data_IF_847456340485
#
_entry.id   IF_847456340485
#
_cell.length_a   1.000
_cell.length_b   1.000
_cell.length_c   1.000
_cell.angle_alpha   90.00
_cell.angle_beta   90.00
_cell.angle_gamma   90.00
#
_symmetry.space_group_name_H-M   'P 1'
#
loop_
_entity.id
_entity.type
_entity.pdbx_description
1 polymer ?
#
# COMPACT_ATOMS: atom_id res chain seq x y z
N UNK A 1 29.11 -40.99 -35.73
CA UNK A 1 27.62 -40.20 -35.11
C UNK A 1 27.96 -39.82 -34.38
N UNK A 2 27.45 -38.39 -34.46
CA UNK A 2 27.22 -37.72 -33.29
C UNK A 2 26.25 -38.07 -32.41
N UNK A 3 26.12 -37.20 -31.05
CA UNK A 3 25.17 -36.60 -31.28
C UNK A 3 25.02 -36.01 -29.50
N UNK A 4 25.19 -34.47 -29.59
CA UNK A 4 25.32 -33.53 -28.59
C UNK A 4 24.50 -33.59 -27.34
N UNK A 5 24.63 -33.14 -26.03
CA UNK A 5 23.99 -33.04 -24.62
C UNK A 5 23.18 -31.95 -24.61
N UNK A 6 22.30 -31.88 -25.50
CA UNK A 6 21.35 -30.98 -24.76
C UNK A 6 20.51 -30.25 -23.13
N UNK A 7 21.05 -29.74 -23.18
CA UNK A 7 20.62 -29.13 -21.81
C UNK A 7 19.55 -28.57 -21.09
N UNK A 8 18.59 -29.36 -21.92
CA UNK A 8 16.91 -28.59 -21.47
C UNK A 8 16.37 -28.21 -20.33
N UNK A 9 16.65 -27.24 -20.05
CA UNK A 9 16.29 -26.48 -18.58
C UNK A 9 14.60 -26.32 -18.54
N UNK A 10 13.72 -27.29 -18.47
CA UNK A 10 12.24 -27.02 -17.83
C UNK A 10 12.53 -26.56 -16.41
N UNK A 11 11.81 -25.54 -15.63
CA UNK A 11 11.79 -25.36 -14.45
C UNK A 11 10.85 -24.22 -14.72
N UNK A 12 9.85 -24.48 -15.08
CA UNK A 12 8.25 -23.67 -14.67
C UNK A 12 8.04 -23.78 -13.37
N UNK A 13 8.74 -22.79 -12.65
CA UNK A 13 8.14 -22.78 -12.02
C UNK A 13 6.43 -22.02 -11.41
N UNK A 14 5.63 -22.97 -10.72
CA UNK A 14 4.44 -22.65 -10.70
C UNK A 14 4.65 -21.56 -9.12
N UNK A 15 3.71 -20.65 -9.38
CA UNK A 15 3.80 -20.08 -8.29
C UNK A 15 2.70 -20.32 -7.28
N UNK A 16 3.09 -21.37 -6.01
CA UNK A 16 2.04 -21.87 -5.38
C UNK A 16 1.42 -20.72 -4.12
N UNK A 17 0.60 -19.42 -4.46
CA UNK A 17 0.79 -19.09 -3.35
C UNK A 17 -0.17 -19.78 -2.28
N UNK A 18 0.03 -20.31 -0.95
CA UNK A 18 -0.63 -20.97 -0.19
C UNK A 18 0.09 -20.26 0.91
N UNK A 19 -0.51 -18.97 0.94
CA UNK A 19 -0.21 -18.12 2.60
C UNK A 19 -0.91 -18.97 3.79
N UNK A 20 -0.20 -20.13 4.33
CA UNK A 20 -0.90 -20.78 5.40
C UNK A 20 -0.46 -19.03 6.26
N UNK A 21 -0.88 -18.58 7.02
CA UNK A 21 -1.06 -18.08 7.71
C UNK A 21 -1.93 -18.39 9.01
N UNK A 22 -1.16 -18.85 10.38
CA UNK A 22 -1.67 -19.55 11.18
C UNK A 22 -2.65 -18.38 12.58
N UNK A 23 -3.79 -19.25 12.76
CA UNK A 23 -4.68 -18.28 13.35
C UNK A 23 -4.49 -17.98 14.29
N UNK A 24 -4.17 -16.94 15.08
CA UNK A 24 -4.14 -16.73 16.68
C UNK A 24 -2.60 -16.71 17.39
N UNK A 25 -1.55 -16.00 16.85
CA UNK A 25 -0.64 -15.11 17.45
C UNK A 25 -1.00 -13.85 17.69
N UNK A 26 -1.21 -13.40 19.36
CA UNK A 26 -1.59 -11.95 19.85
C UNK A 26 -0.75 -11.12 19.37
N UNK A 27 -0.38 -10.56 18.70
CA UNK A 27 -0.18 -9.54 17.52
C UNK A 27 -0.45 -8.37 18.14
N UNK A 28 -0.04 -7.51 19.03
CA UNK A 28 0.06 -6.35 19.70
C UNK A 28 -0.38 -5.36 18.47
N UNK A 29 -1.48 -4.26 18.59
CA UNK A 29 -1.69 -3.74 17.44
C UNK A 29 -0.80 -2.83 17.06
N UNK A 30 -0.08 -3.16 16.02
CA UNK A 30 0.82 -2.32 15.29
C UNK A 30 0.68 -0.94 15.37
N UNK A 31 2.00 0.21 16.21
CA UNK A 31 2.01 1.05 15.95
C UNK A 31 2.71 2.09 14.71
N UNK A 32 1.87 2.99 14.36
CA UNK A 32 2.71 4.03 13.53
C UNK A 32 2.92 5.17 13.86
N UNK A 33 4.18 6.15 13.94
CA UNK A 33 4.58 6.81 14.30
C UNK A 33 5.53 7.72 13.29
N UNK A 34 5.04 8.87 13.66
CA UNK A 34 6.49 9.84 12.77
C UNK A 34 7.87 9.85 13.49
N UNK A 35 8.50 9.46 11.99
CA UNK A 35 10.18 9.35 12.01
C UNK A 35 10.15 7.69 11.87
N UNK A 36 9.25 6.88 12.03
CA UNK A 36 9.93 5.66 11.67
C UNK A 36 10.25 5.11 10.31
N UNK A 37 11.20 4.72 10.54
CA UNK A 37 12.19 4.34 9.13
C UNK A 37 12.00 2.93 8.64
N UNK A 38 12.28 3.49 7.31
CA UNK A 38 12.20 2.16 6.63
C UNK A 38 13.27 2.37 5.25
N UNK A 39 13.56 1.15 4.61
CA UNK A 39 14.45 0.92 3.78
C UNK A 39 13.97 1.09 2.38
N UNK A 40 12.81 0.51 2.20
CA UNK A 40 12.14 0.78 1.01
C UNK A 40 10.73 1.16 0.96
N UNK A 41 10.39 1.61 0.03
CA UNK A 41 8.52 2.38 -0.16
C UNK A 41 7.79 0.85 -0.36
N UNK A 42 8.11 -0.22 -0.53
CA UNK A 42 7.98 -1.53 -0.53
C UNK A 42 7.46 -2.15 0.99
N UNK A 43 8.64 -2.20 1.87
CA UNK A 43 8.43 -2.27 2.94
C UNK A 43 7.48 -0.89 4.41
N UNK A 44 7.64 -0.04 3.75
CA UNK A 44 7.01 1.29 4.11
C UNK A 44 5.18 0.66 3.93
N UNK A 45 5.13 0.19 2.63
CA UNK A 45 3.82 -0.03 2.41
C UNK A 45 3.03 -1.45 3.10
N UNK A 46 3.61 -2.17 3.00
CA UNK A 46 3.23 -3.80 3.57
C UNK A 46 2.94 -3.00 5.63
N UNK A 47 4.28 -2.36 6.00
CA UNK A 47 3.92 -1.92 7.46
C UNK A 47 2.65 -1.18 7.42
N UNK A 48 2.36 0.01 6.96
CA UNK A 48 1.10 0.77 6.93
C UNK A 48 0.11 0.12 6.67
N UNK A 49 0.18 -0.93 5.24
CA UNK A 49 -1.05 -1.89 5.30
C UNK A 49 -1.42 -3.11 6.30
N UNK A 50 -0.43 -3.68 7.19
CA UNK A 50 -0.89 -4.21 8.09
C UNK A 50 -1.63 -3.43 9.62
N UNK A 51 -0.96 -1.79 9.91
CA UNK A 51 -1.35 -1.16 10.70
C UNK A 51 -3.25 -0.97 10.00
N UNK A 52 -3.28 -0.41 8.99
CA UNK A 52 -4.60 -0.23 8.00
C UNK A 52 -5.74 -1.70 8.27
N UNK A 53 -5.01 -2.72 8.25
CA UNK A 53 -5.78 -4.16 8.80
C UNK A 53 -6.16 -4.15 9.91
N UNK A 54 -5.25 -4.43 11.27
CA UNK A 54 -5.56 -4.23 12.40
C UNK A 54 -6.41 -2.93 13.14
N UNK A 55 -6.55 -1.87 12.09
CA UNK A 55 -7.40 -0.74 12.76
C UNK A 55 -8.78 -0.96 11.65
N UNK A 56 -8.87 -2.14 10.79
CA UNK A 56 -9.90 -2.30 10.04
C UNK A 56 -10.39 -1.17 9.42
N UNK A 57 -9.43 -0.98 8.29
CA UNK A 57 -9.49 -0.23 7.16
C UNK A 57 -8.94 -0.24 6.08
N UNK A 58 -8.92 -0.28 4.44
CA UNK A 58 -8.72 -0.11 3.21
C UNK A 58 -7.42 0.85 3.27
N UNK A 59 -6.40 0.48 2.63
CA UNK A 59 -5.36 1.97 1.67
C UNK A 59 -5.09 1.72 0.49
N UNK A 60 -4.94 2.65 -0.51
CA UNK A 60 -4.04 2.92 -1.63
C UNK A 60 -3.17 3.62 -1.65
N UNK A 61 -2.28 3.48 -2.54
CA UNK A 61 -0.72 4.13 -3.15
C UNK A 61 -1.20 5.56 -3.61
N UNK A 62 -0.94 6.48 -3.05
CA UNK A 62 -1.02 8.34 -3.90
C UNK A 62 -0.04 8.63 -4.41
N UNK A 63 0.35 9.85 -4.52
CA UNK A 63 1.53 10.69 -5.06
C UNK A 63 2.53 9.99 -4.31
N UNK A 64 3.50 10.42 -5.77
CA UNK A 64 4.85 9.75 -5.80
C UNK A 64 5.40 11.32 -6.48
N UNK A 65 6.83 11.47 -5.65
CA UNK A 65 7.49 12.70 -5.82
C UNK A 65 9.05 11.79 -6.44
N UNK A 66 9.50 12.11 -7.53
CA UNK A 66 10.70 11.55 -7.66
C UNK A 66 11.98 13.14 -7.97
N UNK A 67 13.23 12.01 -7.59
CA UNK A 67 14.51 12.81 -7.85
C UNK A 67 14.21 13.10 -9.57
N UNK A 68 14.18 14.73 -10.08
CA UNK A 68 14.20 14.74 -11.33
C UNK A 68 15.32 13.97 -11.95
N UNK A 69 16.53 14.29 -11.67
CA UNK A 69 18.00 14.08 -12.18
C UNK A 69 18.32 12.15 -12.34
N UNK A 70 17.47 11.32 -11.59
CA UNK A 70 17.82 9.87 -11.75
C UNK A 70 16.51 9.10 -11.30
N UNK A 71 14.90 9.68 -11.20
CA UNK A 71 14.07 9.03 -11.40
C UNK A 71 13.70 8.50 -9.78
N UNK A 72 14.55 8.49 -8.87
CA UNK A 72 14.81 7.76 -7.57
C UNK A 72 13.47 8.52 -6.80
N UNK A 73 12.66 7.31 -6.26
CA UNK A 73 11.36 7.98 -5.65
C UNK A 73 11.78 8.48 -4.20
N UNK A 74 11.49 10.14 -4.22
CA UNK A 74 12.22 10.35 -2.72
C UNK A 74 10.57 10.73 -1.59
N UNK A 75 9.29 10.99 -1.90
CA UNK A 75 8.32 10.56 -1.38
C UNK A 75 7.34 9.43 -2.27
N UNK A 76 6.43 8.98 -0.75
CA UNK A 76 5.06 8.58 -1.39
C UNK A 76 3.95 8.62 -0.21
N UNK A 77 2.87 8.74 -1.29
CA UNK A 77 2.11 9.23 0.24
C UNK A 77 1.25 7.67 0.03
N UNK A 78 0.07 7.47 0.94
CA UNK A 78 -0.50 6.49 0.93
C UNK A 78 -2.19 7.10 1.64
N UNK A 79 -2.80 6.54 1.39
CA UNK A 79 -4.14 7.44 1.47
C UNK A 79 -5.39 5.97 1.97
N UNK A 80 -6.19 6.63 2.59
CA UNK A 80 -7.28 5.86 3.02
C UNK A 80 -8.18 5.33 1.65
N UNK A 81 -8.56 3.92 1.40
CA UNK A 81 -9.45 3.88 0.26
C UNK A 81 -10.57 4.51 -0.27
N UNK A 82 -11.28 5.11 1.14
CA UNK A 82 -12.50 6.26 0.98
C UNK A 82 -12.00 7.52 0.45
N UNK A 83 -10.57 7.84 0.43
CA UNK A 83 -10.19 9.56 -0.31
C UNK A 83 -9.99 9.57 -1.27
N UNK A 84 -11.19 10.61 -2.00
CA UNK A 84 -11.70 11.32 -3.43
C UNK A 84 -10.22 11.66 -3.91
N UNK A 85 -10.25 11.14 -5.26
CA UNK A 85 -9.07 11.46 -6.01
C UNK A 85 -9.60 13.68 -5.73
N UNK A 86 -8.47 14.38 -5.73
CA UNK A 86 -8.60 16.20 -6.12
C UNK A 86 -8.92 15.90 -7.33
N UNK A 87 -9.74 16.52 -7.95
CA UNK A 87 -10.55 16.50 -9.25
C UNK A 87 -9.21 17.94 -9.92
N UNK A 88 -8.62 17.73 -10.85
CA UNK A 88 -7.73 18.65 -11.42
C UNK A 88 -9.00 19.49 -12.51
N UNK A 89 -8.96 20.76 -12.21
CA UNK A 89 -10.23 21.56 -12.68
C UNK A 89 -10.56 21.85 -13.97
N UNK A 90 -10.15 20.58 -14.97
CA UNK A 90 -10.75 20.70 -16.37
C UNK A 90 -11.00 19.15 -16.58
N UNK A 91 -11.53 18.69 -16.29
CA UNK A 91 -12.72 17.78 -16.82
C UNK A 91 -13.94 17.87 -16.47
N UNK A 92 -14.82 18.64 -16.97
CA UNK A 92 -16.29 18.89 -17.28
C UNK A 92 -16.63 18.12 -18.32
N UNK A 93 -16.44 16.35 -17.56
CA UNK A 93 -17.20 15.33 -18.01
C UNK A 93 -18.06 14.41 -17.03
N UNK A 94 -18.96 14.91 -16.55
CA UNK A 94 -20.35 13.45 -15.79
C UNK A 94 -19.91 12.64 -16.08
N UNK A 95 -19.32 11.65 -15.59
CA UNK A 95 -19.69 9.97 -15.26
C UNK A 95 -20.37 9.65 -14.04
N UNK A 96 -21.35 9.95 -13.78
CA UNK A 96 -22.12 9.46 -12.54
C UNK A 96 -22.90 8.43 -13.08
N UNK A 97 -21.47 6.91 -12.55
CA UNK A 97 -22.49 5.60 -12.14
C UNK A 97 -21.30 4.70 -11.32
N UNK A 98 -21.24 4.27 -10.43
CA UNK A 98 -20.86 3.07 -9.52
C UNK A 98 -20.26 3.50 -8.53
N UNK A 99 -21.43 3.01 -7.17
CA UNK A 99 -21.22 2.60 -5.77
C UNK A 99 -19.35 3.03 -5.66
N UNK A 100 -19.31 4.30 -5.69
CA UNK A 100 -18.03 5.31 -4.86
C UNK A 100 -18.42 5.27 -3.43
N UNK A 101 -18.00 4.24 -2.84
CA UNK A 101 -17.42 4.95 -1.32
C UNK A 101 -16.74 5.95 -1.11
N UNK A 102 -16.21 6.56 -1.76
CA UNK A 102 -15.27 7.95 -1.87
C UNK A 102 -15.77 9.01 -1.01
N UNK A 103 -15.22 9.17 -0.01
CA UNK A 103 -15.57 10.53 0.89
C UNK A 103 -14.62 11.34 1.14
N UNK A 104 -14.60 12.48 1.61
CA UNK A 104 -13.40 13.32 1.89
C UNK A 104 -12.42 12.91 3.26
N UNK A 105 -12.36 11.53 3.50
CA UNK A 105 -11.47 11.27 4.40
C UNK A 105 -9.87 11.55 4.31
N UNK A 106 -9.96 12.23 5.21
CA UNK A 106 -8.82 13.21 5.85
C UNK A 106 -7.45 11.85 6.31
N UNK A 107 -7.30 10.60 6.45
CA UNK A 107 -6.11 9.76 6.85
C UNK A 107 -5.63 9.67 5.56
N UNK A 108 -4.10 9.92 5.95
CA UNK A 108 -2.87 10.04 4.74
C UNK A 108 -1.80 9.27 5.34
N UNK A 109 -0.77 8.93 5.32
CA UNK A 109 0.75 8.51 5.72
C UNK A 109 1.43 9.22 4.57
N UNK A 110 2.29 10.32 4.53
CA UNK A 110 3.61 10.32 3.59
C UNK A 110 5.12 9.50 4.22
N UNK A 111 5.93 9.03 3.65
CA UNK A 111 7.16 8.70 3.89
C UNK A 111 8.04 9.89 2.47
N UNK A 112 9.22 10.09 2.68
CA UNK A 112 9.98 10.89 2.39
C UNK A 112 11.50 10.39 2.57
N UNK A 113 12.16 10.36 1.84
CA UNK A 113 14.10 9.58 1.38
C UNK A 113 14.64 11.01 2.26
N UNK A 114 15.40 10.61 3.73
CA UNK A 114 16.41 11.04 4.23
C UNK A 114 17.85 10.80 3.16
N UNK A 115 18.69 11.99 2.62
CA UNK A 115 19.99 11.75 2.51
C UNK A 115 20.64 11.47 3.53
N UNK A 116 20.47 11.75 4.65
CA UNK A 116 21.39 11.74 5.66
C UNK A 116 21.44 10.38 6.86
N UNK A 117 20.03 9.66 6.64
CA UNK A 117 19.82 8.36 6.92
C UNK A 117 20.00 7.03 5.86
N UNK A 118 19.80 8.20 4.59
CA UNK A 118 19.87 6.51 3.44
C UNK A 118 18.65 5.58 3.99
N UNK A 119 17.50 6.61 4.06
CA UNK A 119 16.58 5.73 4.38
C UNK A 119 14.99 6.54 4.31
N UNK A 120 14.00 6.00 3.87
CA UNK A 120 12.69 6.29 4.15
C UNK A 120 12.09 6.83 5.54
N UNK A 121 11.78 7.29 5.81
CA UNK A 121 10.77 8.19 7.05
C UNK A 121 9.60 8.37 6.97
N UNK A 122 8.43 8.18 7.93
CA UNK A 122 7.21 8.49 7.72
C UNK A 122 7.28 9.88 8.47
N UNK A 123 7.10 10.95 7.39
CA UNK A 123 7.30 12.51 7.33
C UNK A 123 5.69 12.97 7.91
N UNK A 124 5.07 12.35 7.69
CA UNK A 124 3.63 12.89 7.94
C UNK A 124 2.22 11.66 8.24
N UNK A 125 1.99 11.43 9.19
CA UNK A 125 0.50 10.39 10.28
C UNK A 125 -0.19 11.27 10.20
N UNK A 126 -1.70 11.20 9.44
CA UNK A 126 -3.07 12.25 9.92
C UNK A 126 -3.73 10.37 9.78
N UNK A 127 -3.97 9.84 11.64
CA UNK A 127 -4.74 9.38 11.38
C UNK A 127 -6.05 9.86 11.72
N UNK A 128 -6.66 10.03 11.11
CA UNK A 128 -8.12 11.06 11.35
C UNK A 128 -8.85 10.63 9.81
N UNK A 129 -10.04 9.54 10.37
CA UNK A 129 -10.66 9.37 9.33
C UNK A 129 -12.12 10.27 9.21
N UNK A 130 -12.91 11.04 8.49
CA UNK A 130 -13.64 11.61 7.83
C UNK A 130 -14.62 10.69 6.81
N UNK A 131 -16.16 10.84 7.30
CA UNK A 131 -17.55 10.67 5.90
C UNK A 131 -17.33 9.41 5.96
N UNK A 132 -16.78 8.05 6.53
CA UNK A 132 -16.99 7.17 6.54
C UNK A 132 -16.52 6.50 7.97
N UNK A 133 -17.13 5.11 8.74
CA UNK A 133 -17.36 4.61 9.68
C UNK A 133 -16.38 3.62 9.40
N UNK A 134 -15.04 3.36 10.01
CA UNK A 134 -14.01 1.97 9.55
C UNK A 134 -15.12 0.90 10.55
N UNK A 135 -15.28 0.17 9.42
CA UNK A 135 -16.32 -1.05 9.66
C UNK A 135 -15.73 -2.49 10.10
N UNK A 136 -16.13 -2.37 11.27
CA UNK A 136 -15.78 -3.91 12.44
C UNK A 136 -16.24 -5.24 12.10
N UNK A 137 -16.98 -4.90 10.69
CA UNK A 137 -17.17 -6.04 9.79
C UNK A 137 -16.25 -6.40 8.65
N UNK A 138 -15.39 -5.06 7.99
CA UNK A 138 -14.86 -5.29 6.80
C UNK A 138 -13.50 -6.08 6.82
N UNK A 139 -13.48 -7.33 7.48
CA UNK A 139 -12.64 -8.25 6.76
C UNK A 139 -13.24 -8.69 5.69
N UNK A 140 -13.09 -8.72 4.40
CA UNK A 140 -13.85 -9.02 3.45
C UNK A 140 -13.14 -10.28 3.23
N UNK A 141 -13.80 -11.64 3.73
CA UNK A 141 -13.18 -12.97 3.37
C UNK A 141 -12.75 -12.67 2.04
N UNK A 142 -11.64 -12.73 2.01
CA UNK A 142 -11.21 -13.52 0.14
C UNK A 142 -11.83 -14.77 -0.10
N UNK A 143 -12.80 -14.99 -0.57
CA UNK A 143 -12.95 -16.36 -1.34
C UNK A 143 -12.19 -16.98 -2.26
N UNK A 144 -11.61 -18.02 -1.42
CA UNK A 144 -10.54 -19.52 -1.79
C UNK A 144 -11.39 -19.75 -2.75
N UNK A 145 -10.46 -19.50 -4.39
CA UNK A 145 -10.74 -19.99 -5.66
C UNK A 145 -10.02 -20.86 -5.94
#
# INVERSE_FOLDING_TARGET
>A
MEISIDLNLNNEVEYDDSDEQSEDEYNEPLELYKGQIFQTTEEAFITIKTFALSHRFGIRKGHVEKDPKNGHEISRTFLCRHTRKSLTKNKSHKTEASGSCRTDCKWKVNIYWSKHLNQYHLSTFTNIHTGHILDPTSIRFIPKS
#
